data_IF_809788786866
#
_entry.id   IF_809788786866
#
_cell.length_a   1.000
_cell.length_b   1.000
_cell.length_c   1.000
_cell.angle_alpha   90.00
_cell.angle_beta   90.00
_cell.angle_gamma   90.00
#
_symmetry.space_group_name_H-M   'P 1'
#
loop_
_entity.id
_entity.type
_entity.pdbx_description
1 polymer ?
#
# COMPACT_ATOMS: atom_id res chain seq x y z
N UNK A 1 0.86 -0.10 -29.62
CA UNK A 1 1.87 -0.89 -28.22
C UNK A 1 1.73 -2.51 -28.79
N UNK A 2 2.20 -3.43 -28.32
CA UNK A 2 1.79 -4.42 -28.00
C UNK A 2 0.89 -4.71 -26.75
N UNK A 3 -0.08 -5.52 -26.89
CA UNK A 3 -1.23 -5.65 -25.29
C UNK A 3 -1.81 -6.69 -25.94
N UNK A 4 -2.61 -7.34 -24.83
CA UNK A 4 -3.93 -8.26 -25.15
C UNK A 4 -4.96 -7.44 -26.13
N UNK A 5 -5.58 -8.35 -26.86
CA UNK A 5 -6.62 -8.15 -27.39
C UNK A 5 -7.98 -7.71 -26.67
N UNK A 6 -8.80 -6.91 -26.88
CA UNK A 6 -10.04 -6.75 -25.84
C UNK A 6 -10.79 -7.59 -25.84
N UNK A 7 -11.18 -8.51 -26.40
CA UNK A 7 -11.61 -10.26 -25.72
C UNK A 7 -11.08 -10.63 -25.33
N UNK A 8 -9.80 -11.06 -25.27
CA UNK A 8 -9.39 -11.77 -24.34
C UNK A 8 -8.91 -11.23 -23.12
N UNK A 9 -8.49 -9.69 -23.06
CA UNK A 9 -8.77 -9.52 -21.83
C UNK A 9 -10.08 -9.62 -21.14
N UNK A 10 -11.16 -9.74 -21.78
CA UNK A 10 -12.79 -9.72 -21.04
C UNK A 10 -12.85 -10.91 -20.60
N UNK A 11 -12.18 -11.95 -21.76
CA UNK A 11 -12.04 -13.52 -21.14
C UNK A 11 -11.64 -13.66 -20.05
N UNK A 12 -10.19 -13.20 -19.54
CA UNK A 12 -9.81 -13.11 -18.62
C UNK A 12 -9.74 -12.22 -17.40
N UNK A 13 -11.38 -11.55 -17.20
CA UNK A 13 -11.47 -10.63 -16.24
C UNK A 13 -11.23 -11.76 -14.86
N UNK A 14 -11.98 -12.48 -14.95
CA UNK A 14 -12.36 -13.21 -13.41
C UNK A 14 -11.18 -13.90 -13.02
N UNK A 15 -10.00 -14.23 -13.79
CA UNK A 15 -8.74 -14.40 -13.25
C UNK A 15 -7.94 -13.21 -13.21
N UNK A 16 -7.97 -12.18 -13.75
CA UNK A 16 -7.75 -10.55 -13.34
C UNK A 16 -7.96 -10.27 -12.02
N UNK A 17 -9.23 -10.68 -11.70
CA UNK A 17 -9.53 -9.95 -9.88
C UNK A 17 -9.15 -11.21 -9.36
N UNK A 18 -9.28 -12.29 -9.52
CA UNK A 18 -8.60 -13.13 -8.44
C UNK A 18 -7.33 -13.22 -8.38
N UNK A 19 -6.13 -13.05 -8.99
CA UNK A 19 -4.45 -12.70 -9.04
C UNK A 19 -4.30 -11.46 -9.72
N UNK A 20 -4.25 -10.66 -10.07
CA UNK A 20 -3.81 -9.38 -10.40
C UNK A 20 -2.20 -9.78 -10.60
N UNK A 21 -1.17 -9.71 -10.05
CA UNK A 21 0.23 -10.16 -9.93
C UNK A 21 0.27 -11.32 -10.98
N UNK A 22 -0.22 -12.65 -11.14
CA UNK A 22 -0.11 -13.25 -12.20
C UNK A 22 -0.32 -12.66 -13.48
N UNK A 23 -1.42 -12.29 -13.73
CA UNK A 23 -1.83 -11.63 -14.80
C UNK A 23 -1.24 -10.54 -15.18
N UNK A 24 -0.17 -9.49 -14.44
CA UNK A 24 0.60 -8.45 -14.94
C UNK A 24 2.09 -8.90 -15.31
N UNK A 25 2.24 -10.27 -14.41
CA UNK A 25 3.64 -10.95 -14.47
C UNK A 25 3.50 -11.40 -16.00
N UNK A 26 2.60 -12.03 -16.35
CA UNK A 26 2.78 -13.09 -17.79
C UNK A 26 2.49 -11.91 -18.41
N UNK A 27 1.64 -10.78 -18.36
CA UNK A 27 1.44 -10.00 -19.71
C UNK A 27 3.09 -9.44 -19.88
N UNK A 28 4.40 -8.99 -18.88
CA UNK A 28 5.33 -8.56 -19.23
C UNK A 28 6.03 -9.70 -20.12
N UNK A 29 5.84 -11.17 -19.48
CA UNK A 29 6.59 -12.20 -20.37
C UNK A 29 6.01 -12.42 -21.81
N UNK A 30 4.65 -11.77 -22.29
CA UNK A 30 4.20 -12.46 -23.34
C UNK A 30 4.27 -11.07 -24.21
N UNK A 31 4.31 -9.69 -23.67
CA UNK A 31 4.02 -8.56 -24.72
C UNK A 31 4.74 -7.60 -24.38
N UNK A 32 5.95 -8.04 -23.81
CA UNK A 32 7.02 -7.11 -23.35
C UNK A 32 7.03 -6.32 -22.12
N UNK A 33 7.96 -5.25 -21.92
CA UNK A 33 8.36 -4.64 -20.55
C UNK A 33 7.36 -3.30 -20.77
N UNK A 34 5.82 -2.99 -21.72
CA UNK A 34 5.38 -1.49 -21.71
C UNK A 34 4.32 -1.99 -22.57
N UNK A 35 3.02 -2.76 -21.98
CA UNK A 35 1.93 -2.93 -22.23
C UNK A 35 0.79 -2.02 -22.23
N UNK A 36 -0.02 -1.63 -23.79
CA UNK A 36 -1.25 -1.30 -23.26
C UNK A 36 -2.21 -1.81 -23.16
N UNK A 37 -3.03 -1.44 -21.89
CA UNK A 37 -4.02 -2.62 -21.71
C UNK A 37 -5.47 -1.82 -22.55
N UNK A 38 -6.63 -2.63 -23.26
CA UNK A 38 -7.42 -2.03 -23.66
C UNK A 38 -8.30 -1.98 -23.25
N UNK A 39 -8.85 -0.96 -22.23
CA UNK A 39 -9.67 -0.06 -21.37
C UNK A 39 -10.57 0.29 -22.39
N UNK A 40 -12.00 0.54 -22.09
CA UNK A 40 -12.73 1.17 -22.80
C UNK A 40 -12.79 2.64 -22.12
N UNK A 41 -12.44 3.90 -23.10
CA UNK A 41 -12.58 5.17 -22.62
C UNK A 41 -11.41 5.55 -21.87
N UNK A 42 -10.33 4.85 -21.85
CA UNK A 42 -9.07 5.30 -20.87
C UNK A 42 -8.01 4.72 -21.54
N UNK A 43 -6.75 4.40 -21.76
CA UNK A 43 -5.49 4.55 -22.47
C UNK A 43 -4.71 3.85 -20.86
N UNK A 44 -4.44 2.79 -20.39
CA UNK A 44 -3.86 2.48 -19.81
C UNK A 44 -2.54 1.82 -19.91
N UNK A 45 -1.71 1.72 -19.54
CA UNK A 45 -0.47 1.29 -19.82
C UNK A 45 0.64 1.09 -18.25
N UNK A 46 0.50 -0.61 -19.00
CA UNK A 46 1.83 -0.59 -17.85
C UNK A 46 3.16 -0.89 -17.99
N UNK A 47 3.86 -0.26 -17.22
CA UNK A 47 5.82 -0.27 -17.18
C UNK A 47 6.40 -1.15 -16.61
N UNK A 48 6.78 -2.22 -17.11
CA UNK A 48 8.06 -2.77 -16.17
C UNK A 48 9.21 -2.39 -16.58
N UNK A 49 9.71 -2.25 -17.63
CA UNK A 49 10.88 -1.68 -17.93
C UNK A 49 11.40 -0.73 -16.84
N UNK A 50 12.31 -0.50 -16.48
CA UNK A 50 13.53 0.47 -15.61
C UNK A 50 12.97 2.23 -16.14
N UNK A 51 13.48 2.40 -17.62
CA UNK A 51 13.18 3.40 -17.84
C UNK A 51 11.94 4.23 -18.25
N UNK A 52 10.74 3.28 -18.07
CA UNK A 52 9.67 3.39 -18.57
C UNK A 52 9.24 3.95 -17.27
N UNK A 53 9.38 3.09 -16.11
CA UNK A 53 9.25 3.47 -14.50
C UNK A 53 9.70 4.62 -14.14
N UNK A 54 10.98 5.11 -14.16
CA UNK A 54 11.65 6.18 -13.83
C UNK A 54 11.07 7.56 -14.62
N UNK A 55 10.76 7.20 -16.20
CA UNK A 55 9.65 7.98 -16.91
C UNK A 55 8.85 8.79 -15.97
N UNK A 56 7.89 7.87 -15.94
CA UNK A 56 6.75 8.01 -15.17
C UNK A 56 7.10 8.57 -13.77
N UNK A 57 7.46 7.96 -12.79
CA UNK A 57 7.95 8.62 -11.91
C UNK A 57 8.57 9.36 -11.33
N UNK A 58 9.56 9.75 -12.23
CA UNK A 58 10.82 10.56 -11.76
C UNK A 58 10.60 11.82 -13.23
N UNK A 59 11.06 11.41 -14.41
CA UNK A 59 11.55 12.30 -15.65
C UNK A 59 10.00 13.65 -15.18
N UNK A 60 9.18 12.54 -15.78
CA UNK A 60 7.61 13.14 -15.81
C UNK A 60 6.95 13.28 -15.01
N UNK A 61 6.96 13.15 -13.49
CA UNK A 61 6.11 13.09 -12.46
C UNK A 61 5.69 14.28 -12.19
N UNK A 62 5.34 15.16 -13.17
CA UNK A 62 4.38 16.48 -13.26
C UNK A 62 3.47 15.68 -13.89
N UNK A 63 3.28 15.44 -15.16
CA UNK A 63 2.50 15.33 -15.93
C UNK A 63 1.63 14.08 -15.76
N UNK A 64 2.33 13.44 -14.51
CA UNK A 64 1.01 12.51 -14.00
C UNK A 64 0.80 12.31 -12.74
N UNK A 65 -0.82 12.39 -12.57
CA UNK A 65 -0.95 12.22 -11.31
C UNK A 65 -1.56 10.95 -10.59
N UNK A 66 -2.18 11.04 -9.35
CA UNK A 66 -2.47 10.09 -8.73
C UNK A 66 -3.97 10.32 -8.60
N UNK A 67 -4.81 10.72 -9.56
CA UNK A 67 -6.45 10.99 -10.02
C UNK A 67 -7.09 9.22 -10.32
N UNK A 68 -6.40 8.10 -9.76
CA UNK A 68 -7.13 7.09 -9.93
C UNK A 68 -7.90 6.72 -8.92
N UNK A 69 -9.00 5.66 -9.66
CA UNK A 69 -10.48 5.03 -8.75
C UNK A 69 -9.93 4.59 -7.37
N UNK A 70 -8.67 4.03 -7.23
CA UNK A 70 -7.85 3.41 -5.87
C UNK A 70 -7.82 4.61 -4.80
N UNK A 71 -6.84 5.22 -5.30
CA UNK A 71 -6.52 6.96 -4.00
C UNK A 71 -8.00 7.76 -4.36
N UNK A 72 -8.76 7.73 -5.00
CA UNK A 72 -10.38 8.80 -4.34
C UNK A 72 -10.82 7.78 -3.20
N UNK A 73 -11.42 6.01 -3.80
CA UNK A 73 -11.84 5.17 -2.80
C UNK A 73 -11.40 5.11 -1.35
N UNK A 74 -9.45 5.44 -1.37
CA UNK A 74 -8.75 5.43 -0.14
C UNK A 74 -9.44 6.56 0.36
N UNK A 75 -9.45 8.04 -0.29
CA UNK A 75 -9.59 9.02 0.69
C UNK A 75 -10.89 9.50 0.86
N UNK A 76 -12.10 8.82 0.95
CA UNK A 76 -13.15 8.09 1.52
C UNK A 76 -13.32 8.02 3.04
N UNK A 77 -11.81 7.24 3.16
CA UNK A 77 -11.45 6.72 4.53
C UNK A 77 -10.53 7.36 5.33
N UNK A 78 -9.75 7.52 4.62
CA UNK A 78 -8.48 8.81 4.72
C UNK A 78 -8.30 10.01 4.64
N UNK A 79 -9.53 10.69 4.08
CA UNK A 79 -9.30 12.27 3.86
C UNK A 79 -8.12 12.66 2.75
N UNK A 80 -7.99 13.53 2.41
CA UNK A 80 -7.41 14.41 1.71
C UNK A 80 -6.12 14.83 2.76
N UNK A 81 -5.08 13.15 2.50
CA UNK A 81 -4.32 13.84 2.82
C UNK A 81 -2.85 13.16 3.16
N UNK A 82 -1.16 13.12 2.89
CA UNK A 82 0.09 13.26 2.16
C UNK A 82 -0.24 11.82 1.33
N UNK A 83 -1.05 10.88 1.77
CA UNK A 83 -0.98 9.42 1.00
C UNK A 83 -1.95 9.64 -0.27
N UNK A 84 -3.00 10.37 -0.07
CA UNK A 84 -4.29 10.88 -1.28
C UNK A 84 -3.90 12.20 -2.05
N UNK A 85 -3.37 12.75 -1.74
CA UNK A 85 -3.42 14.33 -1.76
C UNK A 85 -2.24 14.54 -3.13
N UNK A 86 -1.96 15.03 -3.59
CA UNK A 86 -1.20 15.23 -5.43
C UNK A 86 -0.96 16.81 -5.47
N UNK A 87 0.09 17.45 -6.12
CA UNK A 87 0.54 18.09 -6.72
C UNK A 87 1.25 19.05 -6.05
N UNK A 88 0.56 20.48 -6.30
CA UNK A 88 1.37 21.27 -4.79
C UNK A 88 0.47 21.21 -3.35
N UNK A 89 -0.53 20.49 -3.30
CA UNK A 89 -1.21 20.08 -1.71
C UNK A 89 -0.07 19.05 -1.44
N UNK A 90 0.15 18.01 -1.86
CA UNK A 90 1.26 16.84 -1.23
C UNK A 90 2.31 17.65 -1.28
N UNK A 91 3.16 18.12 -1.73
CA UNK A 91 4.28 19.22 -1.86
C UNK A 91 3.97 20.17 -0.49
N UNK A 92 2.82 20.30 -0.33
CA UNK A 92 3.00 21.43 1.21
C UNK A 92 3.45 20.41 1.92
N UNK A 93 1.62 19.63 2.14
CA UNK A 93 1.82 18.64 3.39
C UNK A 93 3.02 17.98 3.29
N UNK A 94 3.86 17.32 2.32
CA UNK A 94 5.23 16.27 2.65
C UNK A 94 6.07 17.21 3.44
N UNK A 95 6.21 18.84 2.79
CA UNK A 95 7.10 19.39 3.07
C UNK A 95 7.24 19.71 4.87
N UNK A 96 5.87 19.74 5.31
CA UNK A 96 5.04 19.65 6.73
C UNK A 96 5.73 19.12 7.78
N UNK A 97 5.62 17.56 7.35
CA UNK A 97 5.79 16.65 8.08
C UNK A 97 7.14 16.28 7.87
N UNK A 98 8.00 16.21 6.95
CA UNK A 98 9.38 16.17 6.57
C UNK A 98 10.21 16.02 7.80
N UNK A 99 10.48 16.83 8.53
CA UNK A 99 10.71 17.47 9.76
C UNK A 99 10.82 16.25 10.85
N UNK A 100 9.88 15.52 10.56
CA UNK A 100 9.23 14.30 11.68
C UNK A 100 9.81 12.79 11.16
N UNK A 101 10.98 12.90 10.44
CA UNK A 101 11.28 11.81 9.65
C UNK A 101 12.51 12.28 9.87
N UNK A 102 13.32 13.18 10.40
CA UNK A 102 14.83 13.55 10.31
C UNK A 102 14.95 12.83 11.35
N UNK A 103 16.90 12.09 11.22
CA UNK A 103 17.60 11.45 11.77
C UNK A 103 17.90 11.58 13.37
N UNK A 104 17.60 12.28 13.73
CA UNK A 104 17.87 12.83 15.37
C UNK A 104 16.28 12.42 15.74
N UNK A 105 15.01 12.32 15.13
CA UNK A 105 13.87 12.10 15.58
C UNK A 105 13.28 10.63 15.42
N UNK A 106 13.85 10.01 14.25
CA UNK A 106 14.12 8.71 14.20
C UNK A 106 15.10 7.69 15.59
N UNK A 107 15.55 8.47 15.86
CA UNK A 107 16.70 7.74 16.80
C UNK A 107 15.65 7.13 17.63
N UNK A 108 14.87 8.41 17.98
CA UNK A 108 13.76 7.91 19.06
C UNK A 108 12.92 6.95 19.15
N UNK A 109 12.44 6.60 17.69
CA UNK A 109 11.66 5.90 17.19
C UNK A 109 12.26 4.45 17.48
N UNK A 110 13.45 4.30 17.57
CA UNK A 110 14.45 2.60 18.01
C UNK A 110 14.46 2.21 19.32
N UNK A 111 13.39 2.86 19.81
CA UNK A 111 13.60 2.40 21.36
C UNK A 111 11.99 1.63 21.73
N UNK A 112 11.20 2.72 20.90
CA UNK A 112 9.83 2.32 20.95
C UNK A 112 9.58 1.03 20.08
N UNK A 113 10.16 0.91 18.58
CA UNK A 113 10.39 -0.38 17.82
C UNK A 113 11.02 -1.54 18.69
N UNK A 114 12.13 -1.47 19.51
CA UNK A 114 12.64 -2.20 20.59
C UNK A 114 11.75 -2.90 21.39
N UNK A 115 10.82 -1.85 22.31
CA UNK A 115 10.24 -2.58 23.28
C UNK A 115 8.52 -3.07 22.51
N UNK A 116 8.74 -3.01 21.51
CA UNK A 116 7.30 -3.60 20.46
C UNK A 116 7.62 -5.27 20.31
N UNK A 117 9.07 -5.10 19.77
CA UNK A 117 9.95 -6.61 19.63
C UNK A 117 9.97 -6.97 21.21
N UNK A 118 10.39 -6.86 21.61
CA UNK A 118 10.71 -7.53 23.47
C UNK A 118 9.31 -7.84 23.64
N UNK A 119 8.31 -7.05 23.84
CA UNK A 119 6.67 -7.65 23.90
C UNK A 119 6.64 -8.87 22.77
N UNK A 120 6.70 -8.82 21.59
CA UNK A 120 6.58 -10.16 20.92
C UNK A 120 7.58 -10.69 20.86
N UNK A 121 8.85 -10.78 21.02
CA UNK A 121 9.31 -12.00 22.11
C UNK A 121 9.09 -12.73 22.56
N UNK A 122 8.80 -12.13 23.79
CA UNK A 122 8.15 -12.39 25.11
C UNK A 122 6.72 -13.21 24.79
N UNK A 123 6.02 -12.66 24.31
CA UNK A 123 5.09 -13.77 23.56
C UNK A 123 5.37 -15.19 23.43
N UNK A 124 6.18 -15.07 22.42
CA UNK A 124 6.47 -16.45 22.02
C UNK A 124 7.62 -17.02 22.49
N UNK A 125 8.19 -16.50 23.60
CA UNK A 125 8.50 -17.46 24.25
C UNK A 125 7.65 -17.85 25.43
N UNK A 126 6.46 -17.68 25.29
CA UNK A 126 5.25 -18.38 26.04
C UNK A 126 4.68 -19.13 25.22
N UNK A 127 5.04 -19.49 24.13
CA UNK A 127 4.67 -20.54 23.56
C UNK A 127 4.68 -21.49 23.24
N UNK A 128 4.16 -22.80 23.21
CA UNK A 128 4.45 -24.40 23.34
C UNK A 128 5.04 -25.04 22.10
N UNK A 129 6.11 -26.30 21.92
CA UNK A 129 6.34 -26.72 20.52
C UNK A 129 4.66 -27.21 20.11
N UNK A 130 4.10 -27.01 19.02
CA UNK A 130 3.16 -27.28 18.58
C UNK A 130 2.36 -26.38 17.92
N UNK A 131 2.04 -25.02 18.79
CA UNK A 131 1.25 -24.40 19.01
C UNK A 131 1.68 -23.12 17.41
N UNK A 132 0.49 -22.80 16.56
CA UNK A 132 0.34 -22.11 15.83
C UNK A 132 0.75 -20.71 16.05
N UNK A 133 1.17 -19.56 15.55
CA UNK A 133 1.46 -18.34 15.62
C UNK A 133 0.44 -18.04 14.49
N UNK A 134 0.34 -17.13 14.48
CA UNK A 134 -0.55 -16.11 13.18
C UNK A 134 0.50 -14.84 13.12
N UNK A 135 1.36 -14.40 12.05
CA UNK A 135 2.37 -14.03 12.05
C UNK A 135 2.27 -12.83 11.67
N UNK A 136 0.93 -12.85 10.62
CA UNK A 136 0.28 -11.75 9.78
C UNK A 136 -0.26 -10.72 10.86
N UNK A 137 -1.15 -11.30 11.71
CA UNK A 137 -2.02 -10.90 13.18
C UNK A 137 -0.72 -10.08 14.09
N UNK A 138 0.42 -11.04 13.57
CA UNK A 138 1.39 -10.76 15.91
C UNK A 138 2.49 -9.61 14.86
N UNK A 139 2.85 -9.44 13.27
CA UNK A 139 3.21 -8.30 12.82
C UNK A 139 2.58 -6.54 13.03
N UNK A 140 1.24 -6.85 12.45
CA UNK A 140 0.43 -5.93 12.53
C UNK A 140 0.01 -5.56 13.86
N UNK A 141 0.32 -5.84 14.72
CA UNK A 141 -0.14 -5.60 16.07
C UNK A 141 1.40 -4.76 16.97
N UNK A 142 2.32 -5.56 16.38
CA UNK A 142 3.52 -5.02 16.79
C UNK A 142 4.13 -3.58 16.23
N UNK A 143 3.26 -3.83 14.31
CA UNK A 143 3.78 -2.17 13.76
C UNK A 143 3.03 -1.02 14.47
N UNK A 144 1.84 -1.68 15.05
CA UNK A 144 0.77 -0.23 15.15
C UNK A 144 1.10 0.31 16.40
N UNK A 145 1.55 -0.74 17.62
CA UNK A 145 2.21 -0.64 19.05
C UNK A 145 3.58 0.61 18.88
N UNK A 146 4.55 -0.12 17.58
CA UNK A 146 5.80 1.06 17.52
C UNK A 146 5.09 2.39 17.16
N UNK A 147 4.29 2.15 15.38
CA UNK A 147 4.18 3.48 15.59
C UNK A 147 3.15 4.25 16.62
N UNK A 148 2.35 3.85 17.97
CA UNK A 148 1.32 4.74 18.24
C UNK A 148 2.68 5.12 19.47
N UNK A 149 3.33 4.49 19.83
CA UNK A 149 4.50 5.36 20.82
C UNK A 149 4.79 6.27 20.16
N UNK A 150 5.48 5.76 19.07
CA UNK A 150 6.90 7.21 17.96
C UNK A 150 5.54 8.38 17.23
N UNK A 151 4.30 8.19 16.98
CA UNK A 151 3.80 9.33 16.74
C UNK A 151 2.77 9.91 17.69
N UNK A 152 2.56 9.04 18.72
CA UNK A 152 1.10 9.76 19.41
C UNK A 152 1.48 9.61 20.86
N UNK A 153 3.11 9.19 21.26
CA UNK A 153 3.67 8.92 22.64
C UNK A 153 2.36 8.11 23.75
N UNK A 154 1.69 7.15 22.89
CA UNK A 154 0.60 6.46 23.23
C UNK A 154 0.95 4.91 23.00
N UNK A 155 0.62 3.77 24.29
CA UNK A 155 0.66 2.83 24.31
C UNK A 155 -0.47 2.18 23.62
N UNK A 156 -0.69 2.04 22.25
CA UNK A 156 -2.05 1.67 21.53
C UNK A 156 -2.19 -0.02 21.89
N UNK A 157 -1.59 -0.87 22.95
CA UNK A 157 -1.80 -2.43 22.77
C UNK A 157 -2.97 -2.59 23.15
N UNK A 158 -3.34 -1.96 24.28
CA UNK A 158 -4.81 -2.42 24.68
C UNK A 158 -5.83 -2.10 23.43
N UNK A 159 -5.69 -0.92 22.35
CA UNK A 159 -6.79 -0.90 21.31
C UNK A 159 -6.63 -1.30 20.16
N UNK A 160 -5.23 -1.60 20.37
CA UNK A 160 -4.90 -2.61 18.55
C UNK A 160 -5.51 -3.46 17.99
N UNK A 161 -5.95 -3.98 18.84
CA UNK A 161 -7.17 -5.42 18.05
C UNK A 161 -8.24 -4.79 17.06
N UNK A 162 -9.38 -3.33 18.02
CA UNK A 162 -9.80 -2.79 17.42
C UNK A 162 -9.62 -2.18 16.23
N UNK A 163 -8.21 -1.39 16.38
CA UNK A 163 -7.86 -0.15 15.47
C UNK A 163 -7.50 -1.16 14.10
N UNK A 164 -6.85 -2.60 14.18
CA UNK A 164 -6.61 -3.20 13.33
C UNK A 164 -7.42 -3.77 12.50
N UNK A 165 -8.93 -3.73 13.13
CA UNK A 165 -10.43 -4.64 12.57
C UNK A 165 -10.77 -3.21 11.97
N UNK A 166 -10.94 -1.96 12.58
CA UNK A 166 -11.33 -0.76 11.74
C UNK A 166 -10.82 -0.41 10.35
N UNK A 167 -9.21 -0.82 10.42
CA UNK A 167 -8.16 -0.51 9.35
C UNK A 167 -8.97 -1.48 8.27
N UNK A 168 -8.66 -2.87 8.73
CA UNK A 168 -9.03 -3.46 7.61
C UNK A 168 -10.16 -3.98 7.02
N UNK A 169 -11.60 -3.42 7.93
CA UNK A 169 -12.84 -3.34 7.40
C UNK A 169 -12.81 -2.04 6.59
N UNK A 170 -11.53 -0.97 6.83
CA UNK A 170 -12.16 0.51 5.86
C UNK A 170 -11.00 -0.11 4.32
N UNK A 171 -10.35 -1.16 4.58
CA UNK A 171 -9.47 -1.48 3.54
C UNK A 171 -9.93 -2.23 2.18
N UNK A 172 -10.91 -2.92 3.18
CA UNK A 172 -11.79 -3.88 2.19
C UNK A 172 -12.91 -3.43 1.69
N UNK A 173 -13.75 -1.92 1.95
CA UNK A 173 -14.38 -0.98 1.60
C UNK A 173 -13.67 -0.46 0.25
N UNK A 174 -12.15 -0.17 0.20
CA UNK A 174 -11.39 0.39 -0.78
C UNK A 174 -11.16 -0.30 -1.58
N UNK A 175 -11.00 -1.69 -1.02
CA UNK A 175 -10.53 -3.15 -2.49
C UNK A 175 -11.49 -3.42 -3.36
N UNK A 176 -12.87 -3.52 -2.52
CA UNK A 176 -13.94 -3.67 -3.11
C UNK A 176 -14.55 -2.71 -4.16
N UNK A 177 -14.55 -1.20 -4.15
CA UNK A 177 -14.93 -0.14 -5.05
C UNK A 177 -13.55 -0.42 -5.56
N UNK A 178 -12.39 -0.38 -5.84
CA UNK A 178 -11.28 -0.73 -6.89
C UNK A 178 -11.78 -1.91 -7.45
N UNK A 179 -11.83 -2.95 -7.09
CA UNK A 179 -12.32 -4.15 -7.78
C UNK A 179 -13.89 -4.28 -8.80
N UNK A 180 -14.86 -2.98 -8.59
CA UNK A 180 -15.94 -2.84 -9.07
C UNK A 180 -16.64 -1.64 -8.92
N UNK A 181 -16.01 -1.34 -10.01
CA UNK A 181 -15.79 0.93 -10.11
C UNK A 181 -17.05 0.76 -10.56
#
# INVERSE_FOLDING_TARGET
MAGPEPLDMLRALPRIRRDPLEFLTHAAQTYGDVVEFPIPGQRVFFANHPDAVKQVLQTEHRTHDRATVQYQSLSLVTGNGLLTSDGELWRKERRLMQPAFHRAVLDQFVEHIDIAVDRLLASWARTRDGDVVDVDDAMMRTALEAVGRSLFSHDLSGEAGELVQAVLKALDVVVARARSP
#
